data_IF_505572502698
#
_entry.id   IF_505572502698
#
_cell.length_a   1.000
_cell.length_b   1.000
_cell.length_c   1.000
_cell.angle_alpha   90.00
_cell.angle_beta   90.00
_cell.angle_gamma   90.00
#
_symmetry.space_group_name_H-M   'P 1'
#
loop_
_entity.id
_entity.type
_entity.pdbx_description
1 polymer ?
#
# COMPACT_ATOMS: atom_id res chain seq x y z
N UNK A 1 27.02 -29.60 3.18
CA UNK A 1 26.82 -28.24 1.41
C UNK A 1 25.72 -28.44 1.10
N UNK A 2 25.33 -29.35 0.21
CA UNK A 2 23.91 -29.60 -0.60
C UNK A 2 22.41 -29.18 0.05
N UNK A 3 22.32 -29.93 1.87
CA UNK A 3 21.08 -28.85 2.50
C UNK A 3 21.37 -27.17 2.22
N UNK A 4 22.34 -26.62 2.48
CA UNK A 4 22.34 -25.08 2.22
C UNK A 4 21.47 -24.11 1.05
N UNK A 5 21.80 -25.50 -0.05
CA UNK A 5 21.60 -24.55 -1.67
C UNK A 5 20.14 -24.98 -1.42
N UNK A 6 19.35 -26.10 -0.91
CA UNK A 6 17.96 -25.97 -0.90
C UNK A 6 17.24 -25.32 -0.12
N UNK A 7 17.97 -24.60 1.27
CA UNK A 7 17.36 -23.80 2.12
C UNK A 7 17.64 -22.09 1.08
N UNK A 8 18.59 -21.78 0.72
CA UNK A 8 18.37 -20.86 0.14
C UNK A 8 17.39 -20.54 -1.03
N UNK A 9 17.51 -21.67 -2.00
CA UNK A 9 16.05 -21.27 -3.23
C UNK A 9 14.82 -21.51 -2.36
N UNK A 10 14.53 -22.22 -1.66
CA UNK A 10 13.16 -22.04 -0.66
C UNK A 10 13.19 -20.58 -0.16
N UNK A 11 14.61 -20.14 0.32
CA UNK A 11 14.22 -18.24 0.74
C UNK A 11 13.83 -17.43 -0.70
N UNK A 12 13.97 -18.15 -1.42
CA UNK A 12 14.44 -17.16 -2.60
C UNK A 12 12.92 -17.42 -3.28
N UNK A 13 12.07 -18.46 -3.32
CA UNK A 13 10.94 -18.79 -3.87
C UNK A 13 9.80 -17.97 -3.21
N UNK A 14 9.93 -18.08 -1.49
CA UNK A 14 9.27 -17.60 -0.90
C UNK A 14 8.74 -16.00 -0.65
N UNK A 15 9.57 -15.34 -1.02
CA UNK A 15 10.08 -13.67 -0.81
C UNK A 15 9.82 -12.88 -2.33
N UNK A 16 9.61 -14.01 -3.36
CA UNK A 16 8.78 -13.59 -4.89
C UNK A 16 7.67 -13.61 -4.90
N UNK A 17 6.77 -14.57 -4.02
CA UNK A 17 5.29 -13.94 -3.81
C UNK A 17 5.06 -13.05 -2.91
N UNK A 18 5.60 -13.08 -2.11
CA UNK A 18 5.24 -11.96 -1.09
C UNK A 18 4.59 -10.37 -1.97
N UNK A 19 5.67 -9.72 -2.62
CA UNK A 19 5.52 -8.49 -3.52
C UNK A 19 4.10 -8.64 -4.65
N UNK A 20 4.32 -9.25 -5.28
CA UNK A 20 3.15 -10.21 -6.11
C UNK A 20 1.66 -9.89 -5.16
N UNK A 21 1.46 -10.17 -3.95
CA UNK A 21 0.51 -10.43 -2.62
C UNK A 21 -0.12 -8.81 -2.56
N UNK A 22 1.24 -8.15 -1.66
CA UNK A 22 0.53 -6.69 -1.49
C UNK A 22 -0.34 -6.34 -2.58
N UNK A 23 0.54 -6.17 -3.55
CA UNK A 23 0.02 -5.05 -4.57
C UNK A 23 -1.16 -5.04 -5.04
N UNK A 24 -1.89 -6.75 -5.24
CA UNK A 24 -3.30 -6.85 -5.23
C UNK A 24 -4.55 -6.81 -4.33
N UNK A 25 -4.00 -6.39 -3.31
CA UNK A 25 -4.73 -6.05 -1.96
C UNK A 25 -5.58 -4.71 -1.87
N UNK A 26 -4.50 -3.70 -2.47
CA UNK A 26 -5.26 -2.11 -2.40
C UNK A 26 -6.69 -2.84 -3.68
N UNK A 27 -6.06 -2.64 -4.69
CA UNK A 27 -7.13 -2.83 -5.92
C UNK A 27 -8.03 -3.80 -5.43
N UNK A 28 -8.12 -4.81 -4.82
CA UNK A 28 -9.03 -5.87 -4.70
C UNK A 28 -9.93 -5.09 -3.26
N UNK A 29 -9.25 -4.14 -2.54
CA UNK A 29 -10.25 -3.75 -1.25
C UNK A 29 -10.87 -2.35 -1.87
N UNK A 30 -10.30 -1.77 -3.04
CA UNK A 30 -10.95 -1.09 -4.00
C UNK A 30 -12.37 -1.50 -4.50
N UNK A 31 -11.99 -2.33 -5.08
CA UNK A 31 -13.29 -2.92 -5.70
C UNK A 31 -14.48 -3.29 -4.84
N UNK A 32 -13.86 -3.58 -3.33
CA UNK A 32 -14.94 -3.93 -2.44
C UNK A 32 -15.26 -2.89 -1.72
N UNK A 33 -15.34 -1.61 -2.08
CA UNK A 33 -15.65 -0.71 -1.44
C UNK A 33 -14.99 -0.67 0.38
N UNK A 34 -13.68 -1.02 0.81
CA UNK A 34 -13.55 -0.87 2.08
C UNK A 34 -12.61 0.16 2.22
N UNK A 35 -12.58 1.03 1.60
CA UNK A 35 -12.38 2.37 1.86
C UNK A 35 -13.01 3.53 2.16
N UNK A 36 -13.17 4.16 3.55
CA UNK A 36 -14.54 5.27 3.53
C UNK A 36 -13.44 6.30 4.54
N UNK A 37 -14.61 7.21 4.21
CA UNK A 37 -13.83 9.01 5.06
C UNK A 37 -14.12 9.01 6.58
N UNK A 38 -13.33 9.10 7.24
CA UNK A 38 -13.07 8.87 8.71
C UNK A 38 -12.04 7.38 9.12
N UNK A 39 -11.97 6.52 8.62
CA UNK A 39 -11.07 5.40 8.14
C UNK A 39 -9.71 5.66 9.23
N UNK A 40 -9.50 5.09 10.61
CA UNK A 40 -8.15 5.48 11.25
C UNK A 40 -6.85 5.20 9.73
N UNK A 41 -5.40 5.50 9.95
CA UNK A 41 -4.52 5.32 9.32
C UNK A 41 -3.92 3.58 9.25
N UNK A 42 -4.13 3.13 10.56
CA UNK A 42 -4.15 1.84 11.15
C UNK A 42 -4.77 0.63 10.52
N UNK A 43 -6.38 1.07 10.13
CA UNK A 43 -6.92 0.54 9.27
C UNK A 43 -6.69 0.84 7.97
N UNK A 44 -6.12 1.63 7.01
CA UNK A 44 -5.57 1.58 6.09
C UNK A 44 -4.57 0.95 5.94
N UNK A 45 -3.27 1.05 6.64
CA UNK A 45 -2.53 0.25 6.36
C UNK A 45 -2.53 -1.05 6.92
N UNK A 46 -3.79 -1.63 7.37
CA UNK A 46 -3.81 -3.00 7.76
C UNK A 46 -4.66 -3.69 5.95
N UNK A 47 -5.47 -2.54 5.15
CA UNK A 47 -6.12 -3.39 4.13
C UNK A 47 -4.75 -3.22 3.35
N UNK A 48 -3.93 -1.94 3.12
CA UNK A 48 -2.63 -2.15 2.33
C UNK A 48 -2.01 -3.38 2.44
N UNK A 49 -1.75 -3.35 3.56
CA UNK A 49 -1.19 -4.93 4.32
C UNK A 49 0.68 -4.56 5.07
N UNK A 50 0.74 -3.09 4.95
CA UNK A 50 1.96 -2.20 5.42
C UNK A 50 1.77 -1.56 5.47
N UNK A 51 2.83 -0.25 6.19
CA UNK A 51 2.82 0.52 6.94
C UNK A 51 3.23 1.57 5.67
N UNK A 52 3.14 3.28 5.45
CA UNK A 52 3.80 4.15 4.44
C UNK A 52 5.85 3.60 4.92
N UNK A 53 5.94 3.68 3.91
CA UNK A 53 7.14 3.54 4.07
C UNK A 53 8.09 4.69 2.42
N UNK A 54 8.24 6.03 3.64
CA UNK A 54 8.63 7.02 2.00
C UNK A 54 9.96 6.69 1.35
N UNK A 55 10.64 5.93 1.34
CA UNK A 55 11.90 5.16 0.86
C UNK A 55 11.51 4.56 -0.06
N UNK A 56 10.47 3.96 -0.70
CA UNK A 56 9.42 3.29 -2.05
C UNK A 56 8.54 3.80 -2.32
N UNK A 57 7.52 4.44 -1.15
CA UNK A 57 6.10 4.92 -1.68
C UNK A 57 6.78 6.86 -1.61
N UNK A 58 5.69 7.87 -2.56
CA UNK A 58 5.63 8.98 -2.17
C UNK A 58 4.53 9.37 -1.23
N UNK A 59 5.81 9.86 0.10
CA UNK A 59 4.97 11.05 0.79
C UNK A 59 5.45 12.38 0.88
N UNK A 60 3.93 12.76 1.10
CA UNK A 60 4.07 14.12 1.43
C UNK A 60 3.20 14.81 2.49
N UNK A 61 3.49 16.07 3.03
CA UNK A 61 2.77 16.84 4.38
C UNK A 61 1.87 17.89 2.78
N UNK A 62 0.92 18.31 3.77
CA UNK A 62 0.38 19.73 3.06
C UNK A 62 -0.07 20.30 3.95
N UNK A 63 0.18 21.81 4.10
CA UNK A 63 -0.68 22.46 5.10
C UNK A 63 -1.55 23.54 4.45
N UNK A 64 -2.76 23.43 5.05
CA UNK A 64 -3.71 24.21 4.40
C UNK A 64 -4.23 25.12 5.84
N UNK A 65 -5.31 26.22 5.38
CA UNK A 65 -6.09 27.10 6.31
C UNK A 65 -6.66 25.74 6.95
N UNK A 66 -7.13 24.66 7.02
CA UNK A 66 -7.74 23.76 7.26
C UNK A 66 -7.05 22.56 8.46
N UNK A 67 -5.42 22.36 8.06
CA UNK A 67 -5.02 22.17 8.55
C UNK A 67 -3.52 21.26 8.20
N UNK A 68 -3.10 20.33 8.96
CA UNK A 68 -2.09 19.66 7.83
C UNK A 68 -2.34 18.07 7.79
N UNK A 69 -1.90 18.00 6.55
CA UNK A 69 -2.77 16.55 5.91
C UNK A 69 -1.18 16.01 6.10
N UNK A 70 -1.64 14.53 5.92
CA UNK A 70 0.13 13.62 5.22
C UNK A 70 -0.58 12.92 4.23
N UNK A 71 0.08 13.07 2.55
CA UNK A 71 -0.34 12.16 1.96
C UNK A 71 0.42 11.05 1.83
N UNK A 72 -0.07 9.77 1.43
CA UNK A 72 0.66 8.62 0.96
C UNK A 72 -0.02 7.99 -0.17
N UNK A 73 1.12 7.53 -0.92
CA UNK A 73 1.00 7.48 -2.49
C UNK A 73 1.68 6.39 -2.67
N UNK A 74 0.80 5.05 -2.66
CA UNK A 74 1.42 3.84 -3.04
C UNK A 74 1.09 3.24 -4.63
N UNK A 75 1.64 2.32 -5.08
CA UNK A 75 1.57 1.33 -6.37
C UNK A 75 0.75 0.26 -5.72
N UNK A 76 -0.94 -0.18 -6.23
CA UNK A 76 -1.27 -0.92 -6.53
C UNK A 76 -1.06 -2.28 -7.62
N UNK A 77 -0.53 -2.85 -7.41
CA UNK A 77 -0.81 -4.12 -8.57
C UNK A 77 -1.62 -4.70 -9.34
N UNK A 78 -1.64 -4.71 -10.45
CA UNK A 78 -2.87 -5.55 -11.39
C UNK A 78 -2.34 -6.90 -11.59
N UNK A 79 -3.46 -7.77 -11.86
CA UNK A 79 -3.53 -9.12 -11.81
C UNK A 79 -2.85 -8.93 -13.59
N UNK A 80 -1.63 -9.30 -13.91
CA UNK A 80 -1.35 -9.35 -14.90
C UNK A 80 -0.67 -8.03 -16.29
N UNK A 81 0.84 -7.72 -15.47
CA UNK A 81 1.84 -6.97 -16.40
C UNK A 81 1.28 -5.57 -16.34
N UNK A 82 0.19 -5.29 -16.48
CA UNK A 82 -0.21 -3.83 -17.28
C UNK A 82 -0.83 -2.95 -16.48
N UNK A 83 -1.56 -3.04 -15.58
CA UNK A 83 -2.35 -2.12 -14.53
C UNK A 83 -1.88 -1.76 -13.21
N UNK A 84 -0.40 -1.34 -12.98
CA UNK A 84 0.01 -1.01 -11.57
C UNK A 84 -1.18 0.68 -11.51
N UNK A 85 -2.17 0.61 -10.81
CA UNK A 85 -3.07 1.85 -10.30
C UNK A 85 -1.82 2.34 -9.48
N UNK A 86 -1.82 3.78 -9.13
CA UNK A 86 -1.49 4.96 -8.25
C UNK A 86 -2.14 5.26 -7.33
N UNK A 87 -2.57 4.48 -6.06
CA UNK A 87 -3.30 4.92 -5.13
C UNK A 87 -3.05 6.31 -3.92
N UNK A 88 -3.93 7.50 -4.05
CA UNK A 88 -3.14 8.21 -3.02
C UNK A 88 -4.44 8.30 -1.99
N UNK A 89 -3.92 8.32 -0.85
CA UNK A 89 -4.57 8.34 0.77
C UNK A 89 -4.07 9.72 1.28
N UNK A 90 -4.98 10.25 1.84
CA UNK A 90 -4.78 11.91 2.55
C UNK A 90 -5.44 11.54 3.62
N UNK A 91 -4.58 11.96 5.06
CA UNK A 91 -4.94 11.99 6.33
C UNK A 91 -4.89 13.57 6.94
N UNK A 92 -5.77 13.26 8.22
CA UNK A 92 -5.96 14.43 8.79
C UNK A 92 -6.37 13.97 10.19
N UNK A 93 -4.99 14.71 11.37
CA UNK A 93 -5.77 13.90 12.13
C UNK A 93 -5.65 12.41 12.73
N UNK A 94 -4.59 11.77 11.86
CA UNK A 94 -4.33 10.01 11.64
C UNK A 94 -5.86 9.64 10.77
N UNK A 95 -6.98 10.37 10.19
CA UNK A 95 -7.86 10.19 10.00
C UNK A 95 -8.38 10.13 8.39
N UNK A 96 -8.29 9.26 7.41
CA UNK A 96 -8.21 9.14 6.24
C UNK A 96 -9.33 10.07 5.67
N UNK A 97 -9.17 11.46 5.18
CA UNK A 97 -9.95 12.59 4.50
C UNK A 97 -10.54 12.88 2.83
N UNK A 98 -9.31 11.65 2.13
CA UNK A 98 -9.32 11.64 0.90
C UNK A 98 -9.37 10.28 0.27
N UNK A 99 -9.40 9.69 -0.34
CA UNK A 99 -8.37 8.56 -1.26
C UNK A 99 -9.13 8.75 -2.86
N UNK A 100 -7.94 7.87 -3.43
CA UNK A 100 -7.88 7.77 -4.78
C UNK A 100 -7.04 6.90 -5.39
N UNK A 101 -7.33 6.86 -6.73
CA UNK A 101 -6.45 6.40 -8.02
C UNK A 101 -5.98 6.62 -8.82
N UNK A 102 -4.91 6.88 -10.30
CA UNK A 102 -4.83 7.07 -11.17
C UNK A 102 -4.53 6.03 -12.00
#
# INVERSE_FOLDING_TARGET
MRKIIYLLVMVILLSGCATMFEDMKITQAENQGRFYIGMPISEVTNIVGRQPNCIFDACKTENTSEGTHKIWVVNGGGMGGNFARTYNFKFKDDKLVSWGWQ
#
